data_IF_388562446268
#
_entry.id   IF_388562446268
#
_cell.length_a   1.000
_cell.length_b   1.000
_cell.length_c   1.000
_cell.angle_alpha   90.00
_cell.angle_beta   90.00
_cell.angle_gamma   90.00
#
_symmetry.space_group_name_H-M   'P 1'
#
loop_
_entity.id
_entity.type
_entity.pdbx_description
1 polymer ?
#
# COMPACT_ATOMS: atom_id res chain seq x y z
N UNK A 1 30.98 19.94 25.84
CA UNK A 1 29.83 19.47 25.26
C UNK A 1 30.04 19.29 23.77
N UNK A 2 29.41 18.46 23.21
CA UNK A 2 29.81 17.61 21.93
C UNK A 2 28.73 18.46 20.83
N UNK A 3 28.84 18.92 20.53
CA UNK A 3 27.95 19.89 18.89
C UNK A 3 26.62 18.82 18.15
N UNK A 4 25.86 18.44 18.40
CA UNK A 4 24.72 18.28 17.73
C UNK A 4 24.61 18.64 16.55
N UNK A 5 25.67 17.61 15.87
CA UNK A 5 25.52 18.16 13.91
C UNK A 5 24.27 18.14 13.23
N UNK A 6 23.55 19.30 13.32
CA UNK A 6 22.26 19.51 12.72
C UNK A 6 21.88 19.07 11.57
N UNK A 7 21.99 17.76 11.30
CA UNK A 7 21.30 17.02 9.99
C UNK A 7 20.54 18.18 8.98
N UNK A 8 21.37 18.68 7.67
CA UNK A 8 20.22 19.23 6.84
C UNK A 8 18.64 18.61 7.04
N UNK A 9 18.51 17.61 6.84
CA UNK A 9 17.08 16.97 6.53
C UNK A 9 15.95 17.26 8.37
N UNK A 10 16.98 17.48 9.41
CA UNK A 10 16.42 17.63 10.52
C UNK A 10 15.76 19.13 10.56
N UNK A 11 16.65 20.08 9.77
CA UNK A 11 16.51 21.47 9.40
C UNK A 11 15.18 21.44 8.92
N UNK A 12 15.46 21.29 7.72
CA UNK A 12 13.80 21.06 6.43
C UNK A 12 12.70 20.49 7.76
N UNK A 13 12.78 19.09 8.19
CA UNK A 13 11.60 18.62 8.82
C UNK A 13 10.93 19.46 10.11
N UNK A 14 11.92 20.62 10.73
CA UNK A 14 11.81 21.24 11.53
C UNK A 14 11.02 22.56 11.03
N UNK A 15 11.54 22.85 9.52
CA UNK A 15 10.64 24.02 8.96
C UNK A 15 9.45 23.59 8.36
N UNK A 16 9.24 22.54 7.43
CA UNK A 16 7.75 21.66 7.24
C UNK A 16 7.26 22.10 8.56
N UNK A 17 7.36 21.09 9.39
CA UNK A 17 6.47 21.20 10.98
C UNK A 17 5.67 22.39 11.10
N UNK A 18 6.73 23.66 10.86
CA UNK A 18 6.18 25.19 11.57
C UNK A 18 5.16 25.63 10.03
N UNK A 19 5.38 25.26 9.37
CA UNK A 19 3.98 25.51 7.95
C UNK A 19 2.39 25.54 8.45
N UNK A 20 1.69 26.20 7.74
CA UNK A 20 0.49 26.44 8.01
C UNK A 20 -0.12 25.37 7.10
N UNK A 21 -1.78 24.46 7.39
CA UNK A 21 -1.63 23.42 6.85
C UNK A 21 -1.82 23.90 5.25
N UNK A 22 -2.40 24.61 4.92
CA UNK A 22 -2.56 25.30 3.60
C UNK A 22 -1.32 25.17 2.77
N UNK A 23 -0.33 25.65 3.31
CA UNK A 23 1.29 25.27 2.79
C UNK A 23 1.26 23.81 2.99
N UNK A 24 1.52 22.94 3.82
CA UNK A 24 1.41 21.56 3.76
C UNK A 24 0.62 21.01 2.57
N UNK A 25 -0.35 21.29 2.42
CA UNK A 25 -1.05 20.81 1.25
C UNK A 25 -0.44 21.46 -0.06
N UNK A 26 -0.32 22.12 -0.32
CA UNK A 26 0.21 22.91 -1.87
C UNK A 26 1.95 22.53 -1.95
N UNK A 27 2.54 22.39 -0.57
CA UNK A 27 3.81 21.50 -1.04
C UNK A 27 3.67 19.95 -0.84
N UNK A 28 2.97 19.25 -0.62
CA UNK A 28 2.52 17.95 -0.88
C UNK A 28 1.94 17.88 -1.67
N UNK A 29 0.98 18.46 -3.09
CA UNK A 29 0.29 18.75 -3.83
C UNK A 29 1.65 18.56 -5.06
N UNK A 30 2.38 19.71 -5.45
CA UNK A 30 3.95 20.11 -5.64
C UNK A 30 4.54 18.92 -5.84
N UNK A 31 5.13 17.98 -4.44
CA UNK A 31 5.75 16.53 -4.65
C UNK A 31 4.78 15.99 -5.62
N UNK A 32 3.66 15.63 -5.26
CA UNK A 32 2.77 14.47 -6.04
C UNK A 32 2.91 15.03 -7.73
N UNK A 33 2.77 16.22 -8.34
CA UNK A 33 2.75 16.62 -9.45
C UNK A 33 4.14 15.99 -9.85
N UNK A 34 5.41 16.52 -9.00
CA UNK A 34 6.26 15.92 -9.76
C UNK A 34 6.75 15.02 -9.74
N UNK A 35 5.99 13.93 -8.53
CA UNK A 35 6.35 12.04 -8.88
C UNK A 35 5.81 11.76 -10.41
N UNK A 36 4.20 12.58 -10.29
CA UNK A 36 3.83 11.77 -11.39
C UNK A 36 4.51 12.48 -12.73
N UNK A 37 5.19 14.00 -12.96
CA UNK A 37 5.76 14.07 -14.14
C UNK A 37 6.97 13.26 -14.39
N UNK A 38 7.95 13.13 -13.12
CA UNK A 38 8.92 12.11 -13.09
C UNK A 38 8.62 10.33 -13.46
N UNK A 39 7.32 10.11 -12.85
CA UNK A 39 6.56 8.92 -13.34
C UNK A 39 6.67 8.61 -15.21
N UNK A 40 6.26 9.82 -15.32
CA UNK A 40 5.34 9.80 -16.85
C UNK A 40 6.84 9.89 -17.77
N UNK A 41 8.10 11.07 -17.34
CA UNK A 41 9.47 10.67 -17.58
C UNK A 41 10.36 9.60 -17.91
N UNK A 42 9.90 8.68 -16.43
CA UNK A 42 11.22 7.56 -16.57
C UNK A 42 10.33 6.68 -16.64
N UNK A 43 9.54 6.25 -17.32
CA UNK A 43 8.43 4.91 -17.50
C UNK A 43 8.46 5.45 -18.91
N UNK A 44 9.45 4.53 -20.08
CA UNK A 44 9.21 4.02 -21.28
C UNK A 44 8.57 2.77 -21.66
N UNK A 45 8.71 2.07 -20.62
CA UNK A 45 8.01 0.67 -20.73
C UNK A 45 7.22 0.33 -19.09
N UNK A 46 6.42 -0.12 -20.27
CA UNK A 46 4.94 -0.96 -19.54
C UNK A 46 5.59 -2.12 -18.53
N UNK A 47 6.21 -2.89 -18.97
CA UNK A 47 6.75 -4.39 -18.26
C UNK A 47 7.51 -3.79 -17.12
N UNK A 48 8.25 -3.04 -16.92
CA UNK A 48 9.31 -2.84 -16.09
C UNK A 48 8.28 -2.08 -15.09
N UNK A 49 7.80 -1.05 -15.34
CA UNK A 49 6.92 -0.68 -14.30
C UNK A 49 5.80 -1.59 -13.65
N UNK A 50 5.61 -2.44 -14.31
CA UNK A 50 4.40 -3.42 -13.93
C UNK A 50 5.02 -4.40 -12.91
N UNK A 51 6.06 -5.06 -12.90
CA UNK A 51 7.14 -5.89 -12.50
C UNK A 51 7.29 -4.75 -10.89
N UNK A 52 7.94 -3.93 -10.91
CA UNK A 52 8.19 -2.33 -9.83
C UNK A 52 6.93 -2.54 -9.31
N UNK A 53 5.87 -2.33 -9.58
CA UNK A 53 4.00 -2.30 -9.00
C UNK A 53 4.69 -3.67 -8.10
N UNK A 54 4.37 -4.85 -8.79
CA UNK A 54 4.46 -5.69 -7.58
C UNK A 54 5.31 -6.23 -7.04
N UNK A 55 6.51 -5.86 -7.07
CA UNK A 55 7.50 -5.35 -5.89
C UNK A 55 7.01 -5.22 -4.51
N UNK A 56 6.75 -3.73 -5.22
CA UNK A 56 6.35 -2.87 -4.03
C UNK A 56 4.58 -2.95 -3.22
N UNK A 57 4.12 -4.19 -3.62
CA UNK A 57 2.81 -4.92 -3.49
C UNK A 57 3.31 -5.70 -2.33
N UNK A 58 3.84 -6.48 -3.22
CA UNK A 58 4.60 -7.65 -2.24
C UNK A 58 5.36 -7.21 -1.12
N UNK A 59 6.21 -6.21 -1.16
CA UNK A 59 5.76 -5.56 0.28
C UNK A 59 5.37 -5.36 1.32
N UNK A 60 4.40 -4.43 0.75
CA UNK A 60 3.38 -4.27 1.64
C UNK A 60 2.51 -5.11 2.40
N UNK A 61 2.12 -6.85 1.79
CA UNK A 61 1.73 -8.09 2.18
C UNK A 61 2.64 -8.49 3.12
N UNK A 62 4.10 -8.40 2.79
CA UNK A 62 4.89 -9.22 3.93
C UNK A 62 5.23 -7.93 5.07
N UNK A 63 4.74 -6.89 5.01
CA UNK A 63 4.50 -5.84 6.35
C UNK A 63 3.40 -6.25 6.94
N UNK A 64 2.32 -6.60 6.05
CA UNK A 64 0.55 -7.56 6.67
C UNK A 64 1.02 -8.28 7.19
N UNK A 65 1.36 -9.27 6.74
CA UNK A 65 2.21 -10.57 7.10
C UNK A 65 2.60 -10.22 8.63
N UNK A 66 3.72 -9.47 8.71
CA UNK A 66 4.56 -9.59 9.66
C UNK A 66 3.82 -9.21 10.99
N UNK A 67 3.07 -8.09 10.82
CA UNK A 67 2.07 -7.49 11.66
C UNK A 67 0.79 -8.51 11.89
N UNK A 68 0.32 -9.02 11.17
CA UNK A 68 -0.73 -10.34 11.77
C UNK A 68 -0.10 -11.36 12.57
N UNK A 69 1.63 -11.89 12.26
CA UNK A 69 1.78 -12.86 12.45
C UNK A 69 2.43 -12.55 14.02
N UNK A 70 2.67 -11.52 14.18
CA UNK A 70 4.02 -10.90 15.48
C UNK A 70 3.11 -10.47 16.29
N UNK A 71 2.24 -9.04 15.57
CA UNK A 71 1.53 -8.68 16.94
C UNK A 71 0.17 -9.05 17.25
N UNK A 72 -0.08 -9.82 16.84
CA UNK A 72 -1.70 -10.91 17.06
C UNK A 72 -3.01 -9.61 16.40
N UNK A 73 -2.44 -8.96 15.83
CA UNK A 73 -4.20 -8.10 15.98
C UNK A 73 -4.29 -7.57 14.31
N UNK A 74 -5.34 -7.50 13.96
CA UNK A 74 -5.78 -7.14 12.74
C UNK A 74 -6.38 -5.38 13.14
N UNK A 75 -6.20 -4.83 14.34
CA UNK A 75 -7.13 -3.44 14.05
C UNK A 75 -6.26 -2.18 13.19
N UNK A 76 -7.62 -1.63 12.56
CA UNK A 76 -7.14 -1.08 11.38
C UNK A 76 -6.92 -1.40 10.45
N UNK A 77 -6.84 -2.44 9.91
CA UNK A 77 -7.13 -2.93 8.79
C UNK A 77 -9.02 -3.39 8.18
N UNK A 78 -8.74 -2.76 6.80
CA UNK A 78 -10.30 -3.00 6.35
C UNK A 78 -10.48 -4.59 5.79
N UNK A 79 -11.50 -5.57 6.41
CA UNK A 79 -11.67 -6.66 5.42
C UNK A 79 -11.96 -6.35 4.19
N UNK A 80 -12.99 -5.53 4.02
CA UNK A 80 -13.57 -4.59 2.78
C UNK A 80 -12.53 -4.50 1.30
N UNK A 81 -11.63 -3.74 2.02
CA UNK A 81 -10.57 -3.37 0.99
C UNK A 81 -9.48 -4.94 0.67
N UNK A 82 -9.42 -5.87 1.68
CA UNK A 82 -8.50 -6.96 1.52
C UNK A 82 -9.73 -7.83 0.04
N UNK A 83 -11.02 -8.08 0.57
CA UNK A 83 -11.88 -8.73 -0.47
C UNK A 83 -11.63 -7.86 -1.87
N UNK A 84 -11.99 -6.33 -2.17
CA UNK A 84 -11.77 -5.91 -3.18
C UNK A 84 -10.47 -6.16 -4.09
N UNK A 85 -9.36 -6.07 -3.24
CA UNK A 85 -7.90 -6.43 -3.92
C UNK A 85 -7.74 -7.53 -4.44
N UNK A 86 -8.66 -8.69 -3.42
CA UNK A 86 -8.51 -9.99 -3.81
C UNK A 86 -9.47 -10.07 -5.30
N UNK A 87 -10.28 -9.51 -5.59
CA UNK A 87 -10.94 -9.80 -6.31
C UNK A 87 -10.92 -8.72 -7.76
N UNK A 88 -9.94 -7.62 -7.67
CA UNK A 88 -9.63 -7.45 -8.48
C UNK A 88 -8.24 -8.22 -9.03
N UNK A 89 -7.56 -8.96 -8.57
CA UNK A 89 -6.64 -9.60 -8.76
C UNK A 89 -6.98 -10.57 -9.50
N UNK A 90 -8.16 -11.37 -8.73
CA UNK A 90 -8.84 -12.53 -9.56
C UNK A 90 -9.47 -12.06 -11.11
N UNK A 91 -10.08 -11.23 -11.03
CA UNK A 91 -10.86 -10.69 -12.25
C UNK A 91 -9.79 -10.63 -13.25
N UNK A 92 -8.38 -9.93 -13.08
CA UNK A 92 -7.60 -9.33 -13.95
C UNK A 92 -6.53 -11.25 -14.47
N UNK A 93 -6.31 -12.48 -13.36
CA UNK A 93 -5.95 -13.12 -13.89
C UNK A 93 -7.07 -14.02 -14.51
N UNK A 94 -8.36 -13.86 -14.71
CA UNK A 94 -9.54 -14.29 -15.71
C UNK A 94 -9.64 -13.69 -16.89
N UNK A 95 -8.81 -12.08 -16.84
CA UNK A 95 -9.31 -11.33 -17.92
C UNK A 95 -8.26 -10.89 -18.64
N UNK A 96 -7.06 -10.62 -17.96
CA UNK A 96 -6.12 -10.50 -18.75
C UNK A 96 -5.15 -11.32 -18.94
N UNK A 97 -4.87 -11.61 -20.10
CA UNK A 97 -3.77 -13.01 -19.89
C UNK A 97 -2.01 -12.47 -20.16
N UNK A 98 -1.32 -12.96 -19.25
CA UNK A 98 -0.06 -12.59 -19.44
C UNK A 98 0.46 -13.91 -18.95
N UNK A 99 0.95 -14.69 -20.22
CA UNK A 99 1.91 -15.78 -19.68
C UNK A 99 3.22 -15.79 -19.24
N UNK A 100 3.83 -16.84 -18.60
CA UNK A 100 5.07 -16.41 -17.98
C UNK A 100 4.68 -16.34 -16.38
N UNK A 101 5.40 -15.55 -16.00
CA UNK A 101 6.20 -14.75 -14.21
C UNK A 101 5.06 -13.83 -14.18
N UNK A 102 4.49 -13.65 -15.00
CA UNK A 102 3.06 -12.49 -14.55
C UNK A 102 2.10 -13.19 -13.83
N UNK A 103 1.60 -14.13 -14.17
CA UNK A 103 0.75 -14.89 -13.54
C UNK A 103 1.17 -15.87 -12.36
N UNK A 104 2.49 -16.27 -12.25
CA UNK A 104 2.65 -16.35 -10.75
C UNK A 104 2.74 -15.51 -10.09
N UNK A 105 3.32 -14.20 -10.43
CA UNK A 105 2.85 -13.06 -9.16
C UNK A 105 1.58 -12.91 -9.30
N UNK A 106 0.45 -12.74 -9.77
CA UNK A 106 -0.79 -12.41 -9.37
C UNK A 106 -1.09 -13.78 -8.40
N UNK A 107 -0.66 -15.51 -8.59
CA UNK A 107 -0.88 -16.05 -7.91
C UNK A 107 -0.76 -15.92 -6.57
N UNK A 108 0.52 -15.70 -6.66
CA UNK A 108 1.06 -15.35 -5.18
C UNK A 108 0.45 -14.35 -4.72
N UNK A 109 0.17 -13.33 -5.26
CA UNK A 109 -0.50 -11.91 -4.91
C UNK A 109 -2.06 -12.24 -4.30
N UNK A 110 -2.54 -13.02 -4.93
CA UNK A 110 -3.73 -14.02 -4.48
C UNK A 110 -3.72 -14.52 -3.45
N UNK A 111 -2.69 -15.34 -3.14
CA UNK A 111 -2.81 -16.28 -1.92
C UNK A 111 -2.30 -15.40 -0.98
N UNK A 112 -1.76 -14.38 -0.97
CA UNK A 112 -1.22 -13.90 0.43
C UNK A 112 -2.19 -12.88 0.85
N UNK A 113 -3.13 -12.86 -0.45
CA UNK A 113 -4.30 -11.40 -0.11
C UNK A 113 -5.43 -12.49 0.48
N UNK A 114 -5.45 -13.83 0.32
CA UNK A 114 -6.72 -14.63 0.80
C UNK A 114 -6.17 -15.49 1.96
N UNK A 115 -5.01 -15.45 2.31
CA UNK A 115 -4.56 -15.82 3.48
C UNK A 115 -4.69 -14.49 4.66
N UNK A 116 -4.35 -13.49 4.18
CA UNK A 116 -4.68 -12.14 5.28
C UNK A 116 -6.33 -12.29 5.30
N UNK A 117 -7.42 -12.34 4.44
CA UNK A 117 -8.42 -12.34 4.45
C UNK A 117 -8.98 -13.38 5.55
N UNK A 118 -7.93 -14.32 5.46
CA UNK A 118 -8.17 -15.73 5.97
C UNK A 118 -7.94 -15.26 7.73
N UNK A 119 -6.98 -14.84 8.17
CA UNK A 119 -6.25 -13.88 9.16
C UNK A 119 -7.55 -13.15 9.87
N UNK A 120 -7.98 -12.28 9.26
CA UNK A 120 -9.12 -11.28 9.55
C UNK A 120 -10.11 -12.26 10.25
N UNK A 121 -10.38 -12.83 9.21
CA UNK A 121 -11.81 -13.31 9.46
C UNK A 121 -12.18 -14.50 10.29
N UNK A 122 -11.16 -15.10 10.71
CA UNK A 122 -10.85 -16.75 11.56
C UNK A 122 -10.27 -16.27 12.73
N UNK A 123 -8.84 -16.18 12.55
CA UNK A 123 -8.11 -16.19 13.52
C UNK A 123 -7.49 -15.22 14.65
N UNK A 124 -7.59 -13.62 14.22
CA UNK A 124 -8.02 -13.07 14.81
C UNK A 124 -9.41 -11.60 14.62
N UNK A 125 -10.29 -12.06 14.26
CA UNK A 125 -12.07 -11.74 14.11
C UNK A 125 -12.05 -10.57 15.56
N UNK A 126 -11.53 -10.93 16.56
CA UNK A 126 -11.85 -10.33 18.33
C UNK A 126 -10.98 -9.02 17.69
N UNK A 127 -10.13 -8.78 17.22
CA UNK A 127 -9.62 -7.34 17.13
C UNK A 127 -9.87 -6.63 15.83
N UNK A 128 -10.35 -7.24 14.83
CA UNK A 128 -11.10 -6.62 13.81
C UNK A 128 -12.39 -5.93 14.32
N UNK A 129 -12.50 -4.03 13.94
CA UNK A 129 -13.32 -3.34 14.43
C UNK A 129 -14.08 -2.85 13.29
N UNK A 130 -15.20 -3.66 13.26
CA UNK A 130 -16.54 -3.86 12.20
C UNK A 130 -16.86 -2.61 11.71
N UNK A 131 -16.60 -1.70 13.22
CA UNK A 131 -17.39 0.17 13.07
C UNK A 131 -16.69 0.99 12.11
N UNK A 132 -15.65 0.81 12.17
CA UNK A 132 -14.15 1.51 11.36
C UNK A 132 -14.72 1.35 10.70
N UNK A 133 -14.82 -0.11 10.12
CA UNK A 133 -14.39 -0.99 8.11
C UNK A 133 -15.76 -0.78 7.79
N UNK A 134 -17.01 0.76 7.73
CA UNK A 134 -18.28 0.86 7.30
C UNK A 134 -18.07 1.47 5.86
N UNK A 135 -16.92 1.50 5.20
CA UNK A 135 -17.27 1.91 3.68
C UNK A 135 -18.21 1.50 3.11
N UNK A 136 -19.00 2.03 2.04
CA UNK A 136 -20.07 1.17 1.37
C UNK A 136 -19.91 0.53 -0.09
N UNK A 137 -19.97 -0.99 -0.28
CA UNK A 137 -18.93 -1.47 -1.41
C UNK A 137 -19.85 -1.23 -2.96
N UNK A 138 -20.74 -1.05 -3.30
CA UNK A 138 -21.63 -0.50 -4.14
C UNK A 138 -21.27 0.54 -4.51
N UNK A 139 -20.61 2.00 -4.23
CA UNK A 139 -19.91 2.98 -4.61
C UNK A 139 -18.64 2.71 -5.59
N UNK A 140 -18.13 1.81 -5.69
CA UNK A 140 -17.01 0.98 -6.70
C UNK A 140 -17.62 -0.37 -7.18
#
# INVERSE_FOLDING_TARGET
>A
MGRKRSSPINVLSEWVKRQSMRMKICLGAMVALLALVALKLTIHDLNHFYIGSEFIHALGIIVLIYKLTTKKTCSGLSLKTQELTALFVAARLVTIMAGGIYIILDVITLMATLWVIYMIRFKLKSTYIKELDNFPLYYL
#
